data_IF_541075269498
#
_entry.id   IF_541075269498
#
_cell.length_a   1.000
_cell.length_b   1.000
_cell.length_c   1.000
_cell.angle_alpha   90.00
_cell.angle_beta   90.00
_cell.angle_gamma   90.00
#
_symmetry.space_group_name_H-M   'P 1'
#
loop_
_entity.id
_entity.type
_entity.pdbx_description
1 polymer ?
#
# COMPACT_ATOMS: atom_id res chain seq x y z
N UNK A 1 -3.21 -25.26 -8.94
CA UNK A 1 -4.23 -24.64 -9.06
C UNK A 1 -4.43 -23.03 -8.91
N UNK A 2 -5.04 -22.34 -10.33
CA UNK A 2 -4.59 -21.46 -10.56
C UNK A 2 -5.62 -20.19 -9.33
N UNK A 3 -5.27 -19.34 -9.18
CA UNK A 3 -5.90 -18.22 -8.46
C UNK A 3 -6.64 -17.24 -9.14
N UNK A 4 -7.65 -17.07 -9.01
CA UNK A 4 -8.66 -16.65 -9.41
C UNK A 4 -8.54 -15.00 -8.82
N UNK A 5 -8.12 -14.09 -9.54
CA UNK A 5 -7.50 -13.17 -9.14
C UNK A 5 -8.41 -12.17 -9.39
N UNK A 6 -9.53 -12.06 -10.02
CA UNK A 6 -10.65 -11.53 -10.42
C UNK A 6 -12.06 -11.43 -9.19
N UNK A 7 -11.37 -12.39 -8.58
CA UNK A 7 -12.36 -12.82 -7.61
C UNK A 7 -11.92 -12.09 -5.96
N UNK A 8 -10.79 -12.13 -5.69
CA UNK A 8 -9.90 -11.66 -4.56
C UNK A 8 -10.28 -9.60 -4.28
N UNK A 9 -10.18 -9.96 -3.01
CA UNK A 9 -10.29 -8.12 -2.46
C UNK A 9 -9.02 -7.91 -3.04
N UNK A 10 -9.37 -6.44 -2.68
CA UNK A 10 -7.95 -5.80 -2.65
C UNK A 10 -6.78 -6.51 -1.52
N UNK A 11 -7.07 -6.58 -0.21
CA UNK A 11 -6.69 -7.18 0.64
C UNK A 11 -6.15 -8.31 0.41
N UNK A 12 -6.74 -9.32 -0.72
CA UNK A 12 -6.59 -11.11 -0.64
C UNK A 12 -5.27 -11.08 -1.54
N UNK A 13 -5.53 -10.18 -2.72
CA UNK A 13 -4.53 -9.86 -3.64
C UNK A 13 -3.77 -9.15 -3.25
N UNK A 14 -3.57 -8.55 -2.48
CA UNK A 14 -1.62 -7.79 -1.81
C UNK A 14 -1.24 -8.90 -1.10
N UNK A 15 -2.28 -9.89 -0.19
CA UNK A 15 -1.60 -10.81 0.11
C UNK A 15 -0.73 -11.60 -0.12
N UNK A 16 -1.82 -11.83 -1.25
CA UNK A 16 -0.76 -12.91 -2.60
C UNK A 16 -0.07 -12.64 -2.73
N UNK A 17 0.22 -11.29 -3.54
CA UNK A 17 1.18 -10.93 -3.80
C UNK A 17 2.49 -10.92 -2.66
N UNK A 18 2.51 -10.34 -1.63
CA UNK A 18 3.39 -10.43 -0.78
C UNK A 18 4.12 -11.78 -0.82
N UNK A 19 3.74 -12.45 -0.77
CA UNK A 19 3.51 -14.07 -0.29
C UNK A 19 4.78 -14.27 -1.46
N UNK A 20 4.15 -14.33 -2.98
CA UNK A 20 4.57 -14.70 -4.17
C UNK A 20 5.77 -13.64 -4.60
N UNK A 21 6.16 -12.52 -4.06
CA UNK A 21 6.68 -11.58 -4.71
C UNK A 21 7.86 -11.52 -5.75
N UNK A 22 8.25 -12.11 -5.75
CA UNK A 22 9.68 -12.82 -6.83
C UNK A 22 9.04 -13.35 -8.29
N UNK A 23 7.30 -13.20 -7.90
CA UNK A 23 6.57 -13.76 -9.72
C UNK A 23 6.35 -12.11 -9.90
N UNK A 24 5.74 -10.91 -8.88
CA UNK A 24 5.49 -9.99 -9.13
C UNK A 24 6.51 -8.96 -9.55
N UNK A 25 7.58 -9.35 -8.74
CA UNK A 25 8.61 -8.05 -8.99
C UNK A 25 9.92 -8.58 -9.15
N UNK A 26 10.84 -8.26 -9.91
CA UNK A 26 11.66 -8.59 -9.91
C UNK A 26 12.90 -8.73 -8.91
N UNK A 27 13.04 -9.65 -8.49
CA UNK A 27 14.74 -9.26 -7.58
C UNK A 27 13.90 -8.99 -5.87
N UNK A 28 12.66 -8.67 -6.31
CA UNK A 28 11.78 -8.30 -4.66
C UNK A 28 12.41 -7.17 -4.25
N UNK A 29 13.27 -6.25 -5.09
CA UNK A 29 13.54 -5.06 -4.59
C UNK A 29 12.54 -3.78 -4.50
N UNK A 30 12.57 -3.35 -3.39
CA UNK A 30 11.60 -1.89 -3.12
C UNK A 30 11.29 -1.30 -4.50
N UNK A 31 12.37 -0.59 -5.04
CA UNK A 31 12.03 0.07 -6.52
C UNK A 31 11.03 -0.60 -6.96
N UNK A 32 10.95 -1.54 -7.45
CA UNK A 32 10.19 -2.63 -7.95
C UNK A 32 9.22 -2.57 -7.43
N UNK A 33 8.67 -2.40 -5.85
CA UNK A 33 7.53 -2.69 -5.43
C UNK A 33 7.13 -1.65 -5.47
N UNK A 34 7.65 -0.10 -5.57
CA UNK A 34 7.25 1.16 -5.79
C UNK A 34 6.50 0.78 -7.31
N UNK A 35 7.30 0.67 -8.22
CA UNK A 35 6.74 0.95 -9.42
C UNK A 35 5.76 -0.19 -9.58
N UNK A 36 5.53 -1.53 -8.94
CA UNK A 36 4.19 -1.98 -9.28
C UNK A 36 3.17 -1.64 -8.68
N UNK A 37 3.35 -0.98 -7.29
CA UNK A 37 1.96 0.14 -6.65
C UNK A 37 1.54 0.95 -7.36
N UNK A 38 2.74 1.44 -7.77
CA UNK A 38 1.85 3.07 -8.49
C UNK A 38 1.39 2.73 -10.25
N UNK A 39 1.79 1.58 -10.63
CA UNK A 39 0.95 1.24 -11.78
C UNK A 39 -0.32 0.61 -11.67
N UNK A 40 -0.58 -0.13 -10.22
CA UNK A 40 -1.35 -0.66 -9.97
C UNK A 40 -2.65 0.77 -9.49
N UNK A 41 -1.75 1.96 -8.99
CA UNK A 41 -2.66 3.14 -9.04
C UNK A 41 -3.47 3.66 -9.63
N UNK A 42 -2.30 4.21 -11.03
CA UNK A 42 -2.83 4.44 -12.30
C UNK A 42 -3.47 3.48 -13.12
N UNK A 43 -3.76 1.95 -13.03
CA UNK A 43 -4.64 1.56 -13.85
C UNK A 43 -6.10 1.54 -12.99
N UNK A 44 -6.17 1.50 -11.56
CA UNK A 44 -7.21 1.16 -11.09
C UNK A 44 -8.15 2.51 -11.36
N UNK A 45 -7.18 3.73 -11.13
CA UNK A 45 -7.78 5.26 -11.13
C UNK A 45 -8.12 5.12 -12.67
N UNK A 46 -7.42 5.10 -13.84
CA UNK A 46 -7.92 4.89 -15.45
C UNK A 46 -9.42 4.36 -15.35
N UNK A 47 -9.79 3.29 -14.47
CA UNK A 47 -10.83 2.51 -15.10
C UNK A 47 -11.86 2.84 -13.98
N UNK A 48 -11.67 3.96 -12.87
CA UNK A 48 -12.26 4.22 -11.86
C UNK A 48 -12.69 3.91 -10.53
N UNK A 49 -11.71 3.04 -10.72
CA UNK A 49 -11.44 2.64 -8.92
C UNK A 49 -10.38 3.57 -8.28
N UNK A 50 -10.92 3.05 -7.22
CA UNK A 50 -10.10 4.14 -5.91
C UNK A 50 -8.66 3.79 -5.44
N UNK A 51 -7.92 2.89 -6.42
CA UNK A 51 -6.41 2.40 -6.54
C UNK A 51 -6.23 2.65 -5.24
N UNK A 52 -5.02 3.80 -4.58
CA UNK A 52 -4.21 3.72 -3.42
C UNK A 52 -4.42 5.28 -3.23
N UNK A 53 -5.92 5.59 -3.53
CA UNK A 53 -6.32 7.09 -3.53
C UNK A 53 -6.43 7.16 -1.56
N UNK A 54 -5.63 8.22 -1.02
CA UNK A 54 -5.44 8.32 0.56
C UNK A 54 -4.68 7.81 1.62
N UNK A 55 -3.75 6.77 -0.11
CA UNK A 55 -2.46 6.10 0.85
C UNK A 55 -1.26 6.81 1.87
N UNK A 56 -0.95 7.60 0.91
CA UNK A 56 0.05 8.84 1.54
C UNK A 56 -0.60 9.63 2.74
N UNK A 57 -1.87 10.05 2.80
CA UNK A 57 -1.79 10.51 3.79
C UNK A 57 -2.51 9.51 5.20
N UNK A 58 -3.51 8.18 4.42
CA UNK A 58 -3.14 7.55 5.55
C UNK A 58 -1.45 7.57 6.84
N UNK A 59 -0.33 7.07 5.49
CA UNK A 59 0.85 7.01 6.34
C UNK A 59 1.18 7.92 6.76
N UNK A 60 1.21 9.23 6.41
CA UNK A 60 1.27 10.90 7.18
C UNK A 60 0.62 10.32 8.81
N UNK A 61 -0.56 10.89 8.78
CA UNK A 61 -1.52 10.29 9.95
C UNK A 61 -1.15 9.49 11.14
N UNK A 62 -0.82 7.90 10.41
CA UNK A 62 -0.24 6.55 10.89
C UNK A 62 1.26 7.35 11.43
N UNK A 63 2.07 7.62 11.42
CA UNK A 63 3.29 7.92 11.86
C UNK A 63 3.56 8.98 12.70
N UNK A 64 2.31 10.62 12.33
CA UNK A 64 1.97 11.65 13.30
C UNK A 64 3.24 12.79 12.88
N UNK A 65 3.59 12.40 11.86
CA UNK A 65 4.28 13.48 11.28
C UNK A 65 4.59 13.45 9.62
N UNK A 66 5.05 14.53 9.35
CA UNK A 66 5.13 14.55 7.80
C UNK A 66 6.71 15.17 7.57
N UNK A 67 7.40 14.28 6.64
CA UNK A 67 8.40 14.29 5.76
C UNK A 67 8.74 15.24 4.52
N UNK A 68 7.72 15.29 3.81
CA UNK A 68 7.55 16.09 2.35
C UNK A 68 8.16 14.94 1.25
N UNK A 69 8.12 13.52 2.03
CA UNK A 69 8.41 12.35 0.36
C UNK A 69 6.97 11.81 0.31
N UNK A 70 7.37 11.46 -0.79
CA UNK A 70 5.72 10.69 -1.26
C UNK A 70 5.43 9.23 -0.08
N UNK A 71 4.67 8.19 -0.73
CA UNK A 71 4.34 7.21 0.60
C UNK A 71 5.80 6.83 0.55
N UNK A 72 6.10 6.07 -0.50
CA UNK A 72 7.27 5.19 -0.01
C UNK A 72 8.44 5.55 1.14
N UNK A 73 8.87 6.91 1.17
CA UNK A 73 9.25 7.69 1.92
C UNK A 73 9.20 7.41 3.52
N UNK A 74 7.38 8.04 3.23
CA UNK A 74 6.91 7.89 4.50
C UNK A 74 7.14 5.81 4.99
N UNK A 75 6.69 4.99 4.22
CA UNK A 75 6.81 3.63 4.74
C UNK A 75 8.22 3.71 5.18
N UNK A 76 9.25 4.07 5.10
CA UNK A 76 10.80 4.03 5.09
C UNK A 76 11.19 4.31 6.57
N UNK A 77 9.97 5.85 6.95
CA UNK A 77 10.17 6.69 8.29
C UNK A 77 9.51 5.69 9.24
N UNK A 78 8.87 4.93 8.98
CA UNK A 78 7.89 3.77 9.90
C UNK A 78 8.53 2.39 10.37
N UNK A 79 9.53 2.24 8.61
CA UNK A 79 9.93 0.57 9.27
C UNK A 79 11.50 1.15 9.54
N UNK A 80 11.82 2.28 9.62
CA UNK A 80 13.19 2.50 9.94
C UNK A 80 13.22 4.00 10.54
N UNK A 81 13.43 3.71 11.78
CA UNK A 81 13.37 4.92 12.66
C UNK A 81 14.03 6.56 12.36
N UNK A 82 15.63 5.94 11.67
CA UNK A 82 16.43 6.87 11.46
C UNK A 82 16.40 6.74 9.79
N UNK A 83 15.10 6.76 9.04
CA UNK A 83 15.08 6.79 7.61
C UNK A 83 15.51 8.14 7.05
N UNK A 84 15.14 9.13 7.78
CA UNK A 84 14.38 10.12 7.12
C UNK A 84 16.30 10.85 5.82
N UNK A 85 17.29 10.55 6.69
CA UNK A 85 18.36 10.82 5.52
C UNK A 85 19.07 9.88 4.88
N UNK A 86 18.71 8.64 4.80
CA UNK A 86 19.28 7.32 4.59
C UNK A 86 18.49 6.93 2.87
N UNK A 87 19.42 7.30 1.96
CA UNK A 87 18.77 6.93 0.66
C UNK A 87 19.44 5.54 0.15
N UNK A 88 20.44 5.06 0.66
CA UNK A 88 20.97 3.33 0.45
C UNK A 88 20.44 2.93 1.66
N UNK A 89 20.02 1.83 1.34
CA UNK A 89 19.25 0.77 2.46
C UNK A 89 20.31 -0.99 2.07
N UNK A 90 20.54 -0.71 3.50
CA UNK A 90 21.19 -2.25 3.17
C UNK A 90 20.26 -3.73 2.89
N UNK A 91 20.90 -4.72 2.54
CA UNK A 91 19.47 -5.59 1.98
C UNK A 91 19.31 -6.02 3.38
N UNK A 92 19.25 -6.06 4.73
CA UNK A 92 17.95 -6.39 5.43
C UNK A 92 16.92 -5.19 4.98
N UNK A 93 17.79 -4.05 5.50
CA UNK A 93 17.14 -2.54 6.12
C UNK A 93 15.90 -2.65 4.48
N UNK A 94 16.12 -2.88 3.25
CA UNK A 94 15.46 -2.99 2.04
C UNK A 94 14.06 -4.13 2.56
N UNK A 95 14.35 -5.37 2.67
CA UNK A 95 13.75 -6.47 3.03
C UNK A 95 12.50 -6.39 4.21
N UNK A 96 13.15 -5.71 5.05
CA UNK A 96 12.08 -5.05 6.69
C UNK A 96 11.45 -3.50 5.91
N UNK A 97 11.96 -2.76 5.17
CA UNK A 97 11.00 -1.83 4.33
C UNK A 97 9.85 -2.44 3.59
N UNK A 98 10.34 -3.36 2.84
CA UNK A 98 8.96 -4.45 1.65
C UNK A 98 8.13 -4.98 2.83
N UNK A 99 8.55 -5.49 4.06
CA UNK A 99 7.47 -6.34 4.58
C UNK A 99 6.78 -5.70 5.47
N UNK A 100 7.02 -4.55 5.76
CA UNK A 100 6.74 -3.51 6.82
C UNK A 100 5.33 -2.36 5.70
N UNK A 101 5.69 -2.79 4.91
CA UNK A 101 4.85 -1.78 3.23
C UNK A 101 3.38 -2.71 3.17
N UNK A 102 4.00 -3.80 3.20
CA UNK A 102 2.78 -4.83 2.68
C UNK A 102 1.78 -5.17 4.73
N UNK A 103 2.76 -5.11 4.94
CA UNK A 103 2.14 -4.62 6.19
C UNK A 103 1.23 -3.68 6.98
N UNK A 104 1.41 -2.19 6.36
CA UNK A 104 0.58 -1.09 6.69
C UNK A 104 -0.38 -0.89 5.37
N UNK A 105 -0.14 -2.02 4.22
CA UNK A 105 -0.82 -1.68 2.88
C UNK A 105 -2.51 -2.24 3.01
N UNK A 106 -2.04 -3.91 4.14
CA UNK A 106 -2.89 -4.49 4.20
C UNK A 106 -3.94 -3.65 5.56
N UNK A 107 -3.46 -3.32 6.25
CA UNK A 107 -3.77 -2.08 7.50
C UNK A 107 -5.10 -0.94 6.96
N UNK A 108 -4.42 -0.42 5.71
CA UNK A 108 -4.97 0.82 4.77
C UNK A 108 -6.14 0.15 4.53
N UNK A 109 -5.90 -0.69 3.83
CA UNK A 109 -7.18 -1.67 2.85
C UNK A 109 -7.90 -2.16 3.65
N UNK A 110 -8.23 -2.18 5.17
CA UNK A 110 -8.84 -3.10 6.22
C UNK A 110 -9.89 -1.68 6.14
N UNK A 111 -8.72 -0.79 7.01
CA UNK A 111 -9.37 0.74 7.06
C UNK A 111 -10.47 1.29 6.01
N UNK A 112 -10.25 0.61 4.70
CA UNK A 112 -11.05 1.79 3.97
C UNK A 112 -12.11 0.47 3.40
N UNK A 113 -12.08 -0.86 3.45
CA UNK A 113 -13.18 -1.82 3.37
C UNK A 113 -14.24 -1.44 4.72
N UNK A 114 -14.07 -1.29 5.86
CA UNK A 114 -14.98 -0.69 6.76
C UNK A 114 -15.36 0.48 6.63
N UNK A 115 -14.67 1.22 6.03
CA UNK A 115 -15.45 2.81 5.98
C UNK A 115 -16.21 2.85 4.57
N UNK A 116 -15.68 1.55 3.71
CA UNK A 116 -16.85 1.29 3.07
C UNK A 116 -18.41 0.61 3.29
N UNK A 117 -17.82 -0.32 3.88
CA UNK A 117 -19.09 -0.73 4.18
C UNK A 117 -20.26 0.14 5.15
N UNK A 118 -19.49 0.64 5.91
CA UNK A 118 -20.52 2.05 6.80
C UNK A 118 -20.67 3.09 5.87
N UNK A 119 -19.70 3.16 4.94
CA UNK A 119 -20.40 4.18 4.08
C UNK A 119 -21.61 4.08 3.15
N UNK A 120 -21.36 2.61 2.55
CA UNK A 120 -22.69 2.70 1.97
C UNK A 120 -24.02 3.20 2.89
N UNK A 121 -24.49 2.60 3.77
CA UNK A 121 -25.07 3.39 4.27
C UNK A 121 -25.48 5.10 4.78
N UNK A 122 -24.21 5.09 5.30
CA UNK A 122 -24.04 6.89 5.37
C UNK A 122 -24.20 7.14 4.51
N UNK A 123 -23.56 7.04 3.09
CA UNK A 123 -23.90 8.16 2.03
C UNK A 123 -25.38 8.11 1.52
N UNK A 124 -26.54 7.24 1.64
CA UNK A 124 -27.71 7.52 1.45
C UNK A 124 -27.88 8.69 2.53
N UNK A 125 -27.41 8.62 3.78
CA UNK A 125 -28.11 9.70 4.63
C UNK A 125 -27.46 11.30 4.29
N UNK A 126 -26.22 10.73 3.86
CA UNK A 126 -25.76 11.99 3.33
C UNK A 126 -26.12 12.66 2.18
N UNK A 127 -26.43 12.21 1.11
CA UNK A 127 -27.02 12.34 -0.17
C UNK A 127 -28.44 13.34 0.17
N UNK A 128 -29.30 12.89 1.22
CA UNK A 128 -30.38 13.56 1.44
C UNK A 128 -30.56 14.58 2.09
#
# INVERSE_FOLDING_TARGET
>A
MAADLASMSEREYFAFVAKRLGMFVVGSRLAGVEGFLDGYDQHALRHGGPGLSGWREWLVARRGQECGHGWAGQVRHIALSEGCGQWELTHDEEAKVVEVLFTLLDEFLAVRETSDANGSSWTIGATG
#
